data_IF_697847171180
#
_entry.id   IF_697847171180
#
_cell.length_a   1.000
_cell.length_b   1.000
_cell.length_c   1.000
_cell.angle_alpha   90.00
_cell.angle_beta   90.00
_cell.angle_gamma   90.00
#
_symmetry.space_group_name_H-M   'P 1'
#
loop_
_entity.id
_entity.type
_entity.pdbx_description
1 polymer ?
#
# COMPACT_ATOMS: atom_id res chain seq x y z
N UNK A 1 12.68 14.44 13.80
CA UNK A 1 12.19 15.94 13.18
C UNK A 1 11.48 16.95 14.08
N UNK A 2 11.79 18.37 14.37
CA UNK A 2 11.37 19.17 14.99
C UNK A 2 10.17 19.90 14.29
N UNK A 3 9.58 20.44 14.99
CA UNK A 3 8.62 21.70 14.66
C UNK A 3 9.75 22.90 13.79
N UNK A 4 9.04 23.34 12.46
CA UNK A 4 9.64 24.48 12.00
C UNK A 4 9.15 25.72 12.23
N UNK A 5 8.51 25.49 13.09
CA UNK A 5 7.79 26.84 13.35
C UNK A 5 6.42 26.95 14.40
N UNK A 6 6.22 28.58 15.04
CA UNK A 6 4.77 28.67 15.74
C UNK A 6 5.50 28.22 17.15
N UNK A 7 4.85 28.60 18.48
CA UNK A 7 5.40 28.57 19.76
C UNK A 7 6.07 27.20 20.30
N UNK A 8 5.67 26.12 19.31
CA UNK A 8 6.64 24.71 19.59
C UNK A 8 8.34 25.12 18.28
N UNK A 9 8.61 25.76 17.89
CA UNK A 9 9.50 25.87 17.01
C UNK A 9 10.95 25.38 17.29
N UNK A 10 11.78 24.57 16.89
CA UNK A 10 12.85 23.74 17.17
C UNK A 10 12.88 22.46 18.05
N UNK A 11 10.99 22.12 18.73
CA UNK A 11 10.72 21.07 19.63
C UNK A 11 10.44 20.14 19.24
N UNK A 12 11.31 18.93 19.84
CA UNK A 12 10.72 17.68 19.03
C UNK A 12 9.07 17.91 18.41
N UNK A 13 9.25 17.11 16.91
CA UNK A 13 8.01 16.90 16.15
C UNK A 13 7.76 15.52 16.53
N UNK A 14 8.67 14.82 16.25
CA UNK A 14 8.88 13.23 15.87
C UNK A 14 10.07 13.22 16.88
N UNK A 15 9.74 11.69 17.54
CA UNK A 15 11.09 10.97 18.41
C UNK A 15 10.16 9.69 17.79
N UNK A 16 11.96 8.79 18.38
CA UNK A 16 11.76 7.01 18.27
C UNK A 16 12.83 6.91 19.52
N UNK A 17 11.62 5.73 20.07
CA UNK A 17 12.47 5.62 21.45
C UNK A 17 12.77 3.85 21.24
N UNK A 18 13.58 3.69 21.18
CA UNK A 18 14.13 1.89 21.67
C UNK A 18 14.06 1.49 22.36
N UNK A 19 12.87 0.39 22.68
CA UNK A 19 12.39 -0.65 23.86
C UNK A 19 12.45 -2.15 23.47
N UNK A 20 12.73 -2.73 24.69
CA UNK A 20 12.81 -4.17 23.99
C UNK A 20 13.98 -4.47 22.87
N UNK A 21 13.42 -5.73 22.30
CA UNK A 21 13.52 -5.49 20.83
C UNK A 21 12.91 -5.24 19.42
N UNK A 22 12.09 -3.79 20.12
CA UNK A 22 11.43 -3.14 19.06
C UNK A 22 11.68 -1.34 19.29
N UNK A 23 10.90 -0.34 18.32
CA UNK A 23 10.62 0.75 18.71
C UNK A 23 9.41 1.44 18.84
N UNK A 24 9.37 2.42 19.68
CA UNK A 24 8.12 3.33 19.50
C UNK A 24 8.50 4.72 18.70
N UNK A 25 7.86 4.85 17.72
CA UNK A 25 7.46 6.36 16.91
C UNK A 25 6.46 6.95 17.68
N UNK A 26 7.03 8.32 18.38
CA UNK A 26 5.87 9.21 18.56
C UNK A 26 6.01 10.66 17.42
N UNK A 27 4.73 10.44 16.86
CA UNK A 27 4.64 11.40 15.95
C UNK A 27 3.57 13.06 17.15
N UNK A 28 3.99 13.92 16.89
CA UNK A 28 3.39 15.32 17.95
C UNK A 28 2.85 15.93 16.62
N UNK A 29 2.95 15.90 15.72
CA UNK A 29 2.55 16.71 14.24
C UNK A 29 1.34 16.14 13.57
N UNK A 30 0.27 16.62 13.22
CA UNK A 30 -0.24 16.24 11.79
C UNK A 30 0.36 16.28 10.86
N UNK A 31 0.61 15.14 10.26
CA UNK A 31 1.41 15.19 8.64
C UNK A 31 0.28 14.76 7.85
N UNK A 32 1.10 15.19 7.12
CA UNK A 32 0.15 15.13 5.38
C UNK A 32 1.00 14.93 4.12
N UNK A 33 0.59 14.54 3.09
CA UNK A 33 1.71 15.07 1.91
C UNK A 33 2.79 14.33 2.00
N UNK A 34 4.03 15.14 1.64
CA UNK A 34 5.52 14.48 1.44
C UNK A 34 5.67 14.00 3.13
N UNK A 35 5.46 15.00 3.68
CA UNK A 35 5.96 14.77 5.18
C UNK A 35 5.26 13.19 6.00
N UNK A 36 3.94 12.89 5.78
CA UNK A 36 3.41 11.57 6.02
C UNK A 36 4.08 9.95 5.11
N UNK A 37 4.70 10.90 3.51
CA UNK A 37 5.04 10.17 3.12
C UNK A 37 6.45 9.39 3.41
N UNK A 38 7.03 10.43 3.58
CA UNK A 38 8.50 10.44 4.07
C UNK A 38 8.60 9.49 5.45
N UNK A 39 7.50 9.71 6.25
CA UNK A 39 7.37 8.81 7.78
C UNK A 39 7.00 7.38 7.35
N UNK A 40 6.41 7.16 6.52
CA UNK A 40 5.72 5.70 5.60
C UNK A 40 6.89 5.22 4.77
N UNK A 41 7.87 5.79 4.41
CA UNK A 41 8.94 5.16 3.91
C UNK A 41 10.13 4.51 4.75
N UNK A 42 10.23 5.89 5.87
CA UNK A 42 11.04 5.71 7.25
C UNK A 42 10.65 4.49 7.48
N UNK A 43 9.69 3.85 7.80
CA UNK A 43 8.82 2.54 8.81
C UNK A 43 9.26 1.27 7.95
N UNK A 44 8.91 1.85 6.56
CA UNK A 44 9.24 0.95 5.46
C UNK A 44 10.18 0.13 5.43
N UNK A 45 11.47 1.33 5.36
CA UNK A 45 12.94 0.67 5.21
C UNK A 45 12.84 0.00 6.37
N UNK A 46 12.94 0.46 7.90
CA UNK A 46 13.07 -0.04 8.75
C UNK A 46 12.53 -1.05 8.80
N UNK A 47 11.87 -2.19 8.59
CA UNK A 47 11.17 -3.24 8.25
C UNK A 47 11.34 -4.09 7.06
N UNK A 48 10.70 -5.74 6.90
CA UNK A 48 11.27 -6.14 6.06
C UNK A 48 9.49 -6.14 5.28
N UNK A 49 8.86 -5.09 5.22
CA UNK A 49 7.57 -5.18 4.97
C UNK A 49 7.20 -4.62 3.24
N UNK A 50 7.82 -5.05 2.20
CA UNK A 50 6.72 -4.90 1.18
C UNK A 50 5.61 -5.27 0.69
N UNK A 51 5.21 -4.13 -0.42
CA UNK A 51 3.69 -4.13 -0.84
C UNK A 51 3.35 -5.22 -1.83
N UNK A 52 2.44 -5.31 -2.09
CA UNK A 52 2.03 -6.55 -3.00
C UNK A 52 2.46 -6.63 -4.46
N UNK A 53 2.37 -5.83 -4.85
CA UNK A 53 2.68 -5.06 -6.08
C UNK A 53 2.89 -3.97 -6.20
N UNK A 54 3.66 -3.01 -7.37
CA UNK A 54 3.48 -1.53 -7.84
C UNK A 54 2.19 -1.45 -8.79
N UNK A 55 1.64 -0.14 -8.49
CA UNK A 55 0.15 0.56 -8.74
C UNK A 55 0.36 1.91 -9.52
N UNK A 56 -0.09 2.25 -10.25
CA UNK A 56 -0.16 3.59 -10.62
C UNK A 56 -1.27 4.49 -9.50
N UNK A 57 -1.18 5.74 -9.62
CA UNK A 57 -1.84 6.97 -8.55
C UNK A 57 -3.35 6.16 -8.95
N UNK A 58 -4.48 5.99 -8.08
CA UNK A 58 -5.56 5.53 -8.31
C UNK A 58 -6.37 4.39 -8.44
N UNK A 59 -5.29 3.47 -8.57
CA UNK A 59 -5.63 1.70 -8.67
C UNK A 59 -5.16 1.24 -7.44
N UNK A 60 -5.86 0.35 -6.35
CA UNK A 60 -5.55 0.02 -5.51
C UNK A 60 -5.63 -1.33 -5.17
N UNK A 61 -4.70 -1.78 -4.45
CA UNK A 61 -4.96 -3.30 -4.44
C UNK A 61 -4.93 -3.93 -2.88
N UNK A 62 -6.07 -4.72 -2.78
CA UNK A 62 -5.97 -5.46 -1.54
C UNK A 62 -5.98 -6.93 -1.56
N UNK A 63 -5.68 -7.53 -0.72
CA UNK A 63 -5.00 -9.09 -0.92
C UNK A 63 -6.14 -9.51 0.39
N UNK A 64 -6.76 -10.99 0.54
CA UNK A 64 -7.44 -11.80 1.28
C UNK A 64 -6.84 -12.82 1.28
N UNK A 65 -6.41 -13.42 2.30
CA UNK A 65 -5.99 -15.00 1.77
C UNK A 65 -6.69 -16.14 2.91
N UNK A 66 -7.27 -16.76 2.64
CA UNK A 66 -7.85 -17.85 3.09
C UNK A 66 -7.12 -18.96 3.01
N UNK A 67 -7.85 -20.73 3.65
CA UNK A 67 -6.79 -22.06 3.70
C UNK A 67 -6.58 -22.09 2.68
N UNK A 68 -7.41 -22.21 1.31
CA UNK A 68 -7.16 -22.37 -0.12
C UNK A 68 -6.79 -22.14 -0.64
N UNK A 69 -7.26 -20.55 -0.43
CA UNK A 69 -7.31 -19.20 -2.15
C UNK A 69 -6.75 -18.21 -1.10
N UNK A 70 -5.95 -17.20 -2.36
CA UNK A 70 -5.39 -16.00 -1.94
C UNK A 70 -6.86 -15.27 -3.16
N UNK A 71 -7.18 -14.31 -2.56
CA UNK A 71 -7.56 -13.06 -3.42
C UNK A 71 -7.22 -11.70 -3.76
N UNK A 72 -7.05 -11.33 -5.03
CA UNK A 72 -6.72 -9.86 -5.16
C UNK A 72 -7.41 -8.75 -5.47
N UNK A 73 -8.05 -8.37 -4.61
CA UNK A 73 -8.74 -6.92 -5.34
C UNK A 73 -8.53 -5.57 -5.81
N UNK A 74 -8.57 -5.27 -6.82
CA UNK A 74 -7.67 -4.36 -7.80
C UNK A 74 -8.76 -3.54 -7.71
N UNK A 75 -8.60 -2.07 -7.29
CA UNK A 75 -10.06 -1.12 -7.76
C UNK A 75 -9.57 0.24 -8.70
N UNK A 76 -9.90 0.59 -9.09
CA UNK A 76 -9.88 1.93 -10.16
C UNK A 76 -10.99 2.65 -9.60
N UNK A 77 -10.04 3.90 -8.71
CA UNK A 77 -10.99 5.06 -8.25
C UNK A 77 -10.95 5.66 -9.78
N UNK A 78 -10.58 5.81 -10.23
CA UNK A 78 -10.39 6.90 -11.30
C UNK A 78 -11.08 6.62 -12.82
N UNK A 79 -11.89 7.93 -13.37
CA UNK A 79 -12.33 8.06 -14.77
C UNK A 79 -11.54 7.25 -16.11
N UNK A 80 -10.14 7.25 -15.62
CA UNK A 80 -9.13 6.37 -16.71
C UNK A 80 -9.20 4.67 -16.43
N UNK A 81 -8.67 4.41 -17.53
CA UNK A 81 -8.23 2.56 -17.77
C UNK A 81 -6.77 3.43 -17.17
N UNK A 82 -6.55 1.72 -15.94
CA UNK A 82 -5.33 2.23 -15.29
C UNK A 82 -5.16 0.33 -15.52
N UNK A 83 -3.84 -0.28 -15.29
CA UNK A 83 -2.87 -1.03 -15.64
C UNK A 83 -2.09 -1.50 -14.55
N UNK A 84 -2.16 -2.71 -14.39
CA UNK A 84 -0.87 -3.15 -13.47
C UNK A 84 -0.50 -4.40 -13.75
N UNK A 85 1.01 -5.10 -12.99
CA UNK A 85 1.50 -6.43 -13.18
C UNK A 85 1.24 -6.97 -12.04
N UNK A 86 0.69 -8.11 -11.44
CA UNK A 86 0.68 -9.01 -10.65
C UNK A 86 1.43 -9.78 -10.89
N UNK A 87 2.21 -10.53 -9.88
CA UNK A 87 3.32 -11.70 -10.26
C UNK A 87 2.48 -13.02 -10.47
N UNK A 88 2.76 -13.59 -11.24
CA UNK A 88 2.51 -15.38 -11.69
C UNK A 88 0.55 -15.01 -12.44
N UNK A 89 0.49 -16.49 -12.34
CA UNK A 89 -1.06 -16.25 -13.24
C UNK A 89 -2.35 -16.49 -12.09
N UNK A 90 -3.37 -15.47 -12.77
CA UNK A 90 -4.50 -15.28 -11.99
C UNK A 90 -5.55 -15.38 -12.34
N UNK A 91 -6.51 -15.98 -11.81
CA UNK A 91 -8.35 -16.27 -12.57
C UNK A 91 -8.70 -15.01 -12.11
N UNK A 92 -9.53 -14.01 -12.90
CA UNK A 92 -10.37 -13.43 -12.80
C UNK A 92 -11.66 -14.25 -12.43
N UNK A 93 -12.61 -13.72 -11.71
CA UNK A 93 -13.26 -14.46 -11.23
C UNK A 93 -14.69 -13.62 -11.18
N UNK A 94 -14.42 -12.61 -12.25
CA UNK A 94 -15.71 -11.47 -12.66
C UNK A 94 -15.59 -12.01 -14.17
N UNK A 95 -14.70 -12.16 -15.00
CA UNK A 95 -14.86 -12.80 -16.21
C UNK A 95 -14.54 -14.23 -16.22
N UNK A 96 -14.52 -14.95 -15.54
CA UNK A 96 -13.55 -16.52 -16.01
C UNK A 96 -12.44 -16.69 -16.61
N UNK A 97 -12.05 -15.53 -16.75
CA UNK A 97 -10.29 -15.54 -17.83
C UNK A 97 -9.01 -16.04 -16.54
N UNK A 98 -8.47 -16.27 -17.43
CA UNK A 98 -6.76 -16.39 -16.62
C UNK A 98 -6.08 -14.98 -17.25
N UNK A 99 -5.68 -14.22 -16.43
CA UNK A 99 -4.65 -13.29 -16.75
C UNK A 99 -3.47 -13.14 -16.03
N UNK A 100 -2.51 -13.00 -16.66
CA UNK A 100 -1.02 -12.80 -16.48
C UNK A 100 -0.20 -11.84 -16.89
N UNK A 101 1.07 -11.21 -16.34
CA UNK A 101 1.53 -9.89 -16.96
C UNK A 101 0.48 -8.36 -16.62
N UNK A 102 0.25 -7.86 -17.77
CA UNK A 102 -0.18 -6.89 -17.55
C UNK A 102 -1.68 -6.89 -17.47
N UNK A 103 -2.46 -6.60 -16.50
CA UNK A 103 -3.81 -6.57 -15.77
C UNK A 103 -4.59 -4.93 -16.02
N UNK A 104 -5.44 -4.66 -16.79
CA UNK A 104 -5.96 -3.83 -17.60
C UNK A 104 -7.57 -3.38 -16.19
N UNK A 105 -8.01 -2.91 -15.62
CA UNK A 105 -8.77 -2.30 -15.10
C UNK A 105 -9.81 -1.01 -15.62
N UNK A 106 -10.82 -1.11 -15.95
CA UNK A 106 -12.22 -0.14 -16.35
C UNK A 106 -11.85 0.85 -15.29
N UNK A 107 -12.54 2.17 -16.01
CA UNK A 107 -12.80 3.30 -15.59
C UNK A 107 -13.91 3.24 -14.31
N UNK A 108 -13.95 3.27 -13.14
CA UNK A 108 -14.22 3.58 -11.92
C UNK A 108 -15.13 1.97 -11.81
N UNK A 109 -14.08 0.82 -12.15
CA UNK A 109 -14.22 -0.73 -12.27
C UNK A 109 -13.25 -1.34 -11.62
N UNK A 110 -13.01 -2.50 -11.27
CA UNK A 110 -12.69 -3.69 -10.18
C UNK A 110 -12.60 -5.11 -10.97
N UNK A 111 -11.50 -5.62 -10.28
CA UNK A 111 -11.09 -7.17 -10.82
C UNK A 111 -10.97 -7.82 -9.53
N UNK A 112 -11.40 -8.85 -9.43
CA UNK A 112 -10.93 -10.07 -8.31
C UNK A 112 -10.10 -11.21 -8.88
N UNK A 113 -8.87 -11.27 -8.81
CA UNK A 113 -8.28 -12.32 -8.75
C UNK A 113 -7.49 -12.68 -7.76
N UNK A 114 -7.90 -14.47 -7.80
CA UNK A 114 -7.85 -15.74 -7.21
C UNK A 114 -6.45 -16.64 -8.10
N UNK A 115 -5.93 -17.16 -6.61
CA UNK A 115 -5.07 -17.92 -7.22
C UNK A 115 -4.92 -19.16 -5.72
N UNK A 116 -4.38 -20.10 -5.81
CA UNK A 116 -4.04 -20.69 -4.64
C UNK A 116 -3.31 -20.37 -3.60
N UNK A 117 -3.99 -20.29 -2.50
CA UNK A 117 -2.94 -19.59 -1.41
C UNK A 117 -1.62 -20.65 -1.22
N UNK A 118 -0.55 -20.38 -1.46
CA UNK A 118 0.68 -20.61 -1.04
C UNK A 118 0.86 -20.59 0.48
#
# INVERSE_FOLDING_TARGET
>A
ATYAGGWRDGRPAITVNQFGKGRVVYVGASLRGEGLAALVAYLRAESALSGLCETPVGLHVYQRVGPDVRLWFALNYTEEELSFTPPGAWQDMLSGETCSGEIRVAPLDLRILASDAQ
#
